data_IF_066705501659
#
_entry.id   IF_066705501659
#
_cell.length_a   1.000
_cell.length_b   1.000
_cell.length_c   1.000
_cell.angle_alpha   90.00
_cell.angle_beta   90.00
_cell.angle_gamma   90.00
#
_symmetry.space_group_name_H-M   'P 1'
#
loop_
_entity.id
_entity.type
_entity.pdbx_description
1 polymer ?
#
# COMPACT_ATOMS: atom_id res chain seq x y z
N UNK A 1 0.47 23.05 9.65
CA UNK A 1 0.13 23.27 8.19
C UNK A 1 0.31 21.50 7.53
N UNK A 2 -0.17 21.09 6.27
CA UNK A 2 0.32 19.88 6.00
C UNK A 2 1.22 20.17 5.08
N UNK A 3 2.38 19.17 5.56
CA UNK A 3 3.48 19.18 4.69
C UNK A 3 3.13 18.81 3.07
N UNK A 4 3.47 20.05 2.25
CA UNK A 4 3.04 19.30 0.67
C UNK A 4 3.59 18.42 -0.28
N UNK A 5 4.79 18.54 0.53
CA UNK A 5 5.88 16.92 -0.05
C UNK A 5 5.27 15.91 0.53
N UNK A 6 4.41 15.62 1.60
CA UNK A 6 3.93 14.19 1.78
C UNK A 6 2.54 14.31 1.25
N UNK A 7 1.97 15.00 0.52
CA UNK A 7 1.02 14.60 -0.20
C UNK A 7 1.60 14.84 -1.99
N UNK A 8 2.66 15.27 -2.04
CA UNK A 8 3.05 14.47 -3.54
C UNK A 8 3.91 13.67 -3.65
N UNK A 9 4.31 12.83 -1.92
CA UNK A 9 4.80 11.43 -2.02
C UNK A 9 3.76 10.72 -2.52
N UNK A 10 2.24 10.93 -1.86
CA UNK A 10 1.09 9.96 -1.47
C UNK A 10 0.68 10.28 -3.21
N UNK A 11 0.29 11.19 -4.15
CA UNK A 11 0.38 10.92 -5.44
C UNK A 11 1.07 10.26 -6.16
N UNK A 12 2.58 10.03 -5.84
CA UNK A 12 2.86 9.69 -6.59
C UNK A 12 3.30 8.01 -6.22
N UNK A 13 3.00 7.67 -5.30
CA UNK A 13 3.11 6.07 -4.90
C UNK A 13 1.37 5.83 -5.40
N UNK A 14 0.90 6.31 -5.52
CA UNK A 14 -0.88 5.90 -5.64
C UNK A 14 -0.77 5.78 -7.47
N UNK A 15 0.07 7.01 -8.23
CA UNK A 15 0.48 6.43 -9.39
C UNK A 15 1.17 5.19 -9.94
N UNK A 16 2.46 5.17 -9.32
CA UNK A 16 3.40 3.92 -9.37
C UNK A 16 1.97 2.57 -8.63
N UNK A 17 1.60 2.22 -8.32
CA UNK A 17 0.30 1.46 -7.93
C UNK A 17 -0.43 1.35 -9.01
N UNK A 18 -1.26 2.66 -10.21
CA UNK A 18 -2.21 2.13 -11.46
C UNK A 18 -1.07 1.70 -12.42
N UNK A 19 0.04 1.90 -12.40
CA UNK A 19 1.00 1.83 -13.35
C UNK A 19 1.52 0.22 -13.41
N UNK A 20 1.74 -0.48 -11.77
CA UNK A 20 1.79 -1.61 -11.80
C UNK A 20 0.57 -2.70 -12.20
N UNK A 21 -0.84 -2.34 -11.57
CA UNK A 21 -1.64 -2.67 -11.98
C UNK A 21 -2.00 -2.65 -14.04
N UNK A 22 -2.05 -1.90 -14.52
CA UNK A 22 -1.64 -1.60 -16.07
C UNK A 22 -0.86 -2.87 -16.82
N UNK A 23 0.63 -2.62 -15.87
CA UNK A 23 1.48 -3.70 -16.11
C UNK A 23 0.65 -4.63 -16.31
N UNK A 24 0.33 -5.26 -15.18
CA UNK A 24 -0.07 -6.97 -14.83
C UNK A 24 -1.26 -6.48 -16.15
N UNK A 25 -2.15 -6.05 -16.40
CA UNK A 25 -3.31 -6.21 -17.58
C UNK A 25 -2.94 -6.58 -18.54
N UNK A 26 -1.89 -5.24 -18.97
CA UNK A 26 -0.82 -5.98 -20.28
C UNK A 26 -0.57 -7.05 -20.31
N UNK A 27 0.18 -7.70 -19.46
CA UNK A 27 0.68 -8.60 -19.39
C UNK A 27 -0.43 -10.01 -19.86
N UNK A 28 -1.63 -9.81 -19.01
CA UNK A 28 -2.67 -11.12 -19.05
C UNK A 28 -3.09 -10.87 -20.94
N UNK A 29 -2.87 -9.64 -21.26
CA UNK A 29 -3.70 -9.81 -23.17
C UNK A 29 -2.49 -10.30 -23.90
N UNK A 30 -0.91 -10.63 -23.44
CA UNK A 30 0.05 -11.01 -24.33
C UNK A 30 0.46 -10.02 -24.77
N UNK A 31 0.48 -8.64 -24.28
CA UNK A 31 1.30 -7.60 -24.72
C UNK A 31 2.40 -7.04 -24.06
N UNK A 32 3.53 -8.18 -24.27
CA UNK A 32 4.68 -8.31 -23.04
C UNK A 32 6.05 -6.90 -23.32
N UNK A 33 6.11 -6.37 -24.36
CA UNK A 33 6.54 -4.97 -23.86
C UNK A 33 6.15 -4.12 -23.75
N UNK A 34 4.89 -4.00 -23.54
CA UNK A 34 3.96 -2.45 -22.88
C UNK A 34 4.30 -2.68 -21.53
N UNK A 35 3.93 -4.24 -20.78
CA UNK A 35 3.90 -4.69 -19.97
C UNK A 35 5.14 -4.15 -18.63
N UNK A 36 6.48 -4.57 -20.04
CA UNK A 36 7.35 -4.64 -18.78
C UNK A 36 7.62 -3.18 -18.79
N UNK A 37 7.57 -2.15 -20.25
CA UNK A 37 7.53 -0.54 -19.79
C UNK A 37 6.83 0.07 -18.40
N UNK A 38 5.13 -0.47 -18.82
CA UNK A 38 4.41 0.31 -17.39
C UNK A 38 5.20 -0.10 -15.67
N UNK A 39 5.65 -1.60 -15.90
CA UNK A 39 6.47 -1.78 -14.64
C UNK A 39 7.43 -1.10 -14.34
N UNK A 40 8.53 -1.01 -15.62
CA UNK A 40 9.69 0.06 -15.42
C UNK A 40 9.27 1.83 -14.59
N UNK A 41 8.23 2.20 -15.57
CA UNK A 41 7.41 3.46 -15.08
C UNK A 41 7.46 3.37 -13.58
N UNK A 42 5.92 2.66 -13.34
CA UNK A 42 6.13 2.32 -12.05
C UNK A 42 6.90 2.10 -10.98
N UNK A 43 7.71 1.23 -11.29
CA UNK A 43 9.19 1.14 -10.66
C UNK A 43 10.00 2.94 -10.13
N UNK A 44 10.13 3.28 -11.22
CA UNK A 44 10.71 4.90 -11.46
C UNK A 44 9.69 5.63 -10.88
N UNK A 45 8.72 5.61 -10.61
CA UNK A 45 7.73 6.69 -9.91
C UNK A 45 8.14 6.13 -7.76
N UNK A 46 7.76 5.17 -7.99
CA UNK A 46 8.29 4.39 -6.88
C UNK A 46 9.40 5.05 -5.91
N UNK A 47 10.69 5.08 -6.90
CA UNK A 47 11.82 5.61 -6.30
C UNK A 47 11.69 6.74 -5.65
N UNK A 48 11.43 7.65 -7.10
CA UNK A 48 10.63 8.92 -6.87
C UNK A 48 10.11 9.46 -5.92
N UNK A 49 8.68 8.85 -5.39
CA UNK A 49 8.03 8.87 -4.32
C UNK A 49 9.16 8.43 -2.65
N UNK A 50 9.87 7.46 -2.63
CA UNK A 50 10.79 6.75 -1.54
C UNK A 50 11.93 8.35 -0.90
N UNK A 51 12.47 8.65 -2.29
CA UNK A 51 13.69 9.88 -2.09
C UNK A 51 12.96 11.20 -1.67
N UNK A 52 11.55 11.58 -2.48
CA UNK A 52 10.79 12.65 -1.92
C UNK A 52 10.82 12.34 -0.05
N UNK A 53 10.46 11.47 0.34
CA UNK A 53 9.66 10.74 1.57
C UNK A 53 11.63 10.91 2.37
N UNK A 54 12.60 10.40 2.15
CA UNK A 54 13.73 10.63 2.72
C UNK A 54 13.90 11.99 2.71
N UNK A 55 14.16 12.89 1.67
CA UNK A 55 14.36 13.73 1.75
C UNK A 55 13.24 15.12 2.93
N UNK A 56 12.38 14.59 3.00
CA UNK A 56 11.67 15.00 4.20
C UNK A 56 11.80 14.76 5.42
N UNK A 57 12.14 13.90 5.73
CA UNK A 57 12.48 13.16 6.75
C UNK A 57 14.56 13.44 7.21
N UNK A 58 15.02 13.37 6.37
CA UNK A 58 16.69 14.02 6.66
C UNK A 58 16.34 15.61 7.01
N UNK A 59 15.39 16.52 5.63
CA UNK A 59 15.19 17.89 6.50
C UNK A 59 14.83 18.05 7.66
N UNK A 60 13.98 17.07 8.21
CA UNK A 60 13.39 17.32 9.48
C UNK A 60 14.45 16.73 10.87
N UNK A 61 15.08 16.07 10.37
CA UNK A 61 16.09 15.37 11.25
C UNK A 61 17.47 16.76 11.38
N UNK A 62 17.64 17.30 10.37
CA UNK A 62 18.64 18.03 10.21
C UNK A 62 18.22 19.46 10.89
N UNK A 63 16.87 20.05 10.67
CA UNK A 63 16.78 20.98 11.91
C UNK A 63 17.03 20.62 13.28
N UNK A 64 16.59 19.52 13.77
CA UNK A 64 16.53 18.84 14.83
C UNK A 64 18.10 18.35 15.52
N UNK A 65 18.89 18.12 14.58
CA UNK A 65 20.37 17.64 15.08
C UNK A 65 21.50 18.87 15.33
N UNK A 66 21.10 20.34 15.32
CA UNK A 66 21.80 21.48 15.77
C UNK A 66 21.41 21.08 17.53
N UNK A 67 20.79 20.39 18.02
CA UNK A 67 20.37 20.32 19.40
C UNK A 67 20.83 18.75 19.99
N UNK A 68 20.81 17.98 19.11
CA UNK A 68 21.21 16.53 19.51
C UNK A 68 22.59 16.11 19.39
N UNK A 69 23.02 16.84 18.32
CA UNK A 69 24.79 16.97 18.69
C UNK A 69 25.82 16.63 19.82
N UNK A 70 24.97 17.06 21.05
CA UNK A 70 25.57 16.53 22.69
C UNK A 70 24.84 15.49 23.23
N UNK A 71 24.09 14.47 22.80
CA UNK A 71 23.30 13.12 22.63
C UNK A 71 23.66 12.02 21.66
N UNK A 72 24.78 12.47 21.04
CA UNK A 72 25.18 11.62 20.33
C UNK A 72 26.00 10.45 20.58
N UNK A 73 27.07 10.04 21.81
CA UNK A 73 28.07 9.66 22.36
C UNK A 73 27.41 8.20 22.94
N UNK A 74 26.10 7.68 22.15
CA UNK A 74 25.87 6.57 22.65
C UNK A 74 24.61 6.39 22.11
N UNK A 75 25.13 5.32 20.76
CA UNK A 75 24.79 4.70 19.89
C UNK A 75 23.58 3.39 20.27
N UNK A 76 22.55 3.98 20.78
CA UNK A 76 21.78 2.72 20.58
C UNK A 76 20.45 2.93 19.83
N UNK A 77 20.58 2.14 18.50
CA UNK A 77 19.93 1.83 17.29
C UNK A 77 18.28 2.07 17.90
N UNK A 78 17.82 3.55 17.43
CA UNK A 78 16.58 4.15 18.15
C UNK A 78 16.02 4.24 16.84
N UNK A 79 15.81 3.15 15.60
CA UNK A 79 14.01 3.74 15.18
C UNK A 79 14.18 2.31 14.13
N UNK A 80 13.29 1.39 14.55
CA UNK A 80 12.77 0.63 13.48
C UNK A 80 12.35 1.29 12.13
N UNK A 81 11.60 2.62 12.10
CA UNK A 81 11.20 3.33 10.90
C UNK A 81 12.32 3.51 9.99
N UNK A 82 13.73 3.78 10.72
CA UNK A 82 14.80 3.90 9.48
C UNK A 82 15.23 3.25 8.80
N UNK A 83 15.13 1.80 9.56
CA UNK A 83 15.08 0.63 9.18
C UNK A 83 14.52 -0.19 7.96
N UNK A 84 13.21 0.16 8.00
CA UNK A 84 11.96 -0.45 7.35
C UNK A 84 12.30 0.59 5.63
N UNK A 85 12.78 1.70 6.05
CA UNK A 85 12.61 2.62 4.82
C UNK A 85 14.05 2.37 3.96
N UNK A 86 15.35 1.71 4.97
CA UNK A 86 16.30 1.39 3.98
C UNK A 86 16.15 -0.24 3.77
N UNK A 87 15.40 -0.86 4.53
CA UNK A 87 15.23 -2.24 3.55
C UNK A 87 14.05 -2.03 2.01
N UNK A 88 13.19 -0.99 2.32
CA UNK A 88 12.19 -0.84 1.57
C UNK A 88 13.21 -0.50 0.04
N UNK A 89 13.65 0.48 0.64
CA UNK A 89 14.81 0.92 -0.68
C UNK A 89 15.99 -0.20 -1.30
N UNK A 90 16.01 -0.60 -0.35
CA UNK A 90 17.39 -1.86 -0.99
C UNK A 90 16.42 -2.78 -1.74
N UNK A 91 15.10 -3.69 -1.22
CA UNK A 91 14.84 -4.26 -1.99
C UNK A 91 14.35 -3.66 -3.38
N UNK A 92 14.08 -2.57 -3.40
CA UNK A 92 13.51 -1.77 -4.56
C UNK A 92 14.42 -1.94 -5.59
N UNK A 93 15.79 -1.38 -5.05
CA UNK A 93 16.72 -1.28 -6.18
C UNK A 93 17.07 -2.58 -7.02
N UNK A 94 16.88 -3.64 -5.78
CA UNK A 94 17.43 -5.21 -6.47
C UNK A 94 16.45 -5.20 -7.11
N UNK A 95 14.84 -5.01 -7.41
CA UNK A 95 14.20 -5.36 -8.40
C UNK A 95 14.57 -4.27 -9.63
N UNK A 96 14.61 -3.28 -9.55
CA UNK A 96 15.56 -2.47 -10.76
C UNK A 96 16.45 -3.67 -11.35
N UNK A 97 17.17 -3.84 -10.59
CA UNK A 97 18.66 -3.92 -11.12
C UNK A 97 18.13 -5.11 -12.02
N UNK A 98 17.28 -6.30 -11.26
CA UNK A 98 16.87 -7.51 -12.16
C UNK A 98 16.34 -7.36 -13.40
N UNK A 99 15.31 -6.05 -13.55
CA UNK A 99 14.22 -6.06 -14.45
C UNK A 99 15.04 -4.98 -15.49
N UNK A 100 16.05 -4.69 -15.10
CA UNK A 100 17.22 -4.02 -16.13
C UNK A 100 17.95 -4.84 -17.24
N UNK A 101 18.68 -5.47 -15.71
CA UNK A 101 19.33 -6.72 -16.25
C UNK A 101 18.48 -8.18 -17.44
N UNK A 102 17.37 -8.17 -17.11
CA UNK A 102 16.53 -8.56 -17.70
C UNK A 102 16.67 -8.29 -19.32
N UNK A 103 16.54 -6.56 -19.44
CA UNK A 103 15.98 -6.30 -20.49
C UNK A 103 17.08 -6.02 -21.79
N UNK A 104 18.12 -5.92 -20.69
CA UNK A 104 19.61 -6.24 -21.50
C UNK A 104 20.09 -7.51 -21.80
N UNK A 105 19.20 -8.05 -21.56
CA UNK A 105 18.87 -9.59 -21.97
C UNK A 105 20.43 -10.38 -21.70
N UNK A 106 21.64 -9.74 -20.36
CA UNK A 106 21.95 -10.34 -19.45
C UNK A 106 21.55 -11.46 -18.52
N UNK A 107 20.26 -11.57 -17.50
CA UNK A 107 19.91 -12.73 -17.70
C UNK A 107 18.16 -12.89 -18.02
N UNK A 108 18.14 -14.37 -17.95
CA UNK A 108 16.90 -14.92 -18.84
C UNK A 108 16.20 -15.09 -17.79
N UNK A 109 15.41 -14.36 -17.74
CA UNK A 109 14.45 -14.34 -16.37
C UNK A 109 13.20 -15.12 -17.13
N UNK A 110 12.72 -16.40 -16.34
CA UNK A 110 11.54 -17.35 -16.94
C UNK A 110 10.31 -16.40 -16.64
N UNK A 111 9.58 -16.34 -17.98
CA UNK A 111 7.74 -15.84 -17.11
C UNK A 111 7.35 -15.88 -16.11
N UNK A 112 7.82 -16.94 -15.25
CA UNK A 112 7.14 -17.74 -14.05
C UNK A 112 8.51 -15.93 -13.09
N UNK A 113 9.69 -16.32 -13.38
CA UNK A 113 10.20 -15.33 -12.07
C UNK A 113 9.60 -13.81 -12.17
N UNK A 114 9.19 -13.35 -13.25
CA UNK A 114 8.78 -12.44 -13.83
C UNK A 114 7.23 -11.91 -13.04
N UNK A 115 6.84 -12.69 -12.95
CA UNK A 115 5.06 -12.86 -12.27
C UNK A 115 5.70 -12.55 -10.90
N UNK A 116 6.06 -13.18 -10.11
CA UNK A 116 6.80 -13.04 -9.11
C UNK A 116 7.33 -12.02 -8.46
N UNK A 117 8.11 -11.70 -9.05
CA UNK A 117 8.83 -10.05 -9.02
C UNK A 117 8.11 -9.07 -8.84
N UNK A 118 7.08 -9.00 -9.95
CA UNK A 118 6.33 -8.06 -10.06
C UNK A 118 4.76 -8.03 -8.54
N UNK A 119 4.58 -9.23 -8.00
CA UNK A 119 3.33 -9.66 -7.31
C UNK A 119 4.22 -9.12 -6.18
N UNK A 120 5.70 -9.29 -5.70
CA UNK A 120 6.16 -8.79 -4.48
C UNK A 120 6.64 -7.33 -4.51
N UNK A 121 6.71 -6.95 -5.47
CA UNK A 121 7.04 -5.55 -5.79
C UNK A 121 5.25 -5.26 -5.20
N UNK A 122 4.67 -5.13 -6.56
CA UNK A 122 3.36 -4.74 -5.46
C UNK A 122 2.29 -4.93 -4.67
N UNK A 123 2.85 -5.88 -3.69
CA UNK A 123 2.84 -6.48 -1.98
C UNK A 123 3.34 -5.09 -1.54
N UNK A 124 5.25 -5.03 -2.14
CA UNK A 124 5.76 -4.00 -1.09
C UNK A 124 4.93 -2.52 -0.79
N UNK A 125 5.04 -2.53 -2.11
CA UNK A 125 4.30 -0.57 -2.45
C UNK A 125 2.85 -0.91 -1.44
N UNK A 126 1.95 -1.52 -2.00
CA UNK A 126 0.57 -2.16 -1.11
C UNK A 126 0.86 -1.81 0.22
N UNK A 127 1.75 -2.34 0.99
CA UNK A 127 2.25 -2.56 2.40
C UNK A 127 2.89 -0.93 3.09
N UNK A 128 3.42 -0.25 2.26
CA UNK A 128 4.02 0.83 2.55
C UNK A 128 2.96 1.93 2.50
N UNK A 129 1.59 1.99 1.44
CA UNK A 129 0.67 2.79 1.41
C UNK A 129 0.01 2.97 2.33
N UNK A 130 -0.58 1.30 2.95
CA UNK A 130 -1.32 1.14 4.22
C UNK A 130 -0.89 1.87 5.69
N UNK A 131 0.55 1.07 5.68
CA UNK A 131 1.43 1.83 6.65
C UNK A 131 1.50 3.96 6.70
N UNK A 132 1.16 4.23 5.70
CA UNK A 132 1.14 5.69 5.33
C UNK A 132 -0.20 6.13 5.85
N UNK A 133 -1.37 5.32 5.03
CA UNK A 133 -2.58 5.96 5.38
C UNK A 133 -2.84 5.52 6.72
N UNK A 134 -2.78 4.60 7.41
CA UNK A 134 -2.31 4.78 8.57
C UNK A 134 -1.83 5.57 9.69
N UNK A 135 -0.90 6.03 9.39
CA UNK A 135 0.27 6.91 9.75
C UNK A 135 -0.60 8.63 9.66
N UNK A 136 -0.86 9.26 8.30
CA UNK A 136 -1.51 9.48 7.83
C UNK A 136 -2.87 10.27 8.30
N UNK A 137 -3.89 9.33 8.52
CA UNK A 137 -4.88 9.64 9.40
C UNK A 137 -4.68 9.46 10.87
N UNK A 138 -3.91 8.80 11.28
CA UNK A 138 -3.46 8.70 12.86
C UNK A 138 -4.22 7.50 13.42
N UNK A 139 -3.62 6.78 14.14
CA UNK A 139 -4.08 5.01 14.89
C UNK A 139 -4.87 5.75 15.85
N UNK A 140 -4.60 7.38 16.52
CA UNK A 140 -5.90 7.77 17.42
C UNK A 140 -6.95 8.02 16.56
N UNK A 141 -7.24 8.97 15.28
CA UNK A 141 -8.33 8.79 15.11
C UNK A 141 -9.09 7.85 14.07
N UNK A 142 -8.18 6.67 13.19
CA UNK A 142 -9.32 5.79 12.81
C UNK A 142 -9.49 4.87 14.67
N UNK A 143 -9.13 4.93 15.63
CA UNK A 143 -9.38 4.59 16.49
C UNK A 143 -10.87 4.57 17.25
N UNK A 144 -10.65 6.37 17.09
CA UNK A 144 -11.87 7.09 17.58
C UNK A 144 -13.37 6.45 16.31
N UNK A 145 -12.61 6.65 15.18
CA UNK A 145 -14.08 6.43 13.98
C UNK A 145 -14.64 5.30 14.25
N UNK A 146 -13.44 4.56 14.90
CA UNK A 146 -14.56 2.63 15.02
C UNK A 146 -15.35 2.73 16.28
N UNK A 147 -14.94 3.81 16.96
CA UNK A 147 -15.67 3.89 18.22
C UNK A 147 -17.04 4.58 18.46
N UNK A 148 -17.42 5.37 17.28
CA UNK A 148 -18.85 6.33 16.97
C UNK A 148 -19.12 5.50 15.61
N UNK A 149 -18.32 4.92 14.91
CA UNK A 149 -19.25 4.34 13.50
C UNK A 149 -18.79 2.55 13.46
N UNK A 150 -19.98 2.23 14.59
CA UNK A 150 -19.91 0.81 14.92
C UNK A 150 -19.81 -0.37 13.65
N UNK A 151 -20.57 0.52 12.69
CA UNK A 151 -20.87 -0.52 11.14
C UNK A 151 -19.21 -0.49 10.21
N UNK A 152 -18.61 0.41 10.64
CA UNK A 152 -17.49 0.38 9.44
C UNK A 152 -16.53 -0.67 9.37
N UNK A 153 -16.20 -1.52 10.87
CA UNK A 153 -15.29 -2.73 10.61
C UNK A 153 -16.21 -3.80 9.78
N UNK A 154 -17.07 -3.59 9.93
CA UNK A 154 -18.27 -4.97 9.43
C UNK A 154 -18.35 -4.36 7.49
N UNK A 155 -18.84 -3.16 7.31
CA UNK A 155 -18.78 -3.04 5.77
C UNK A 155 -16.80 -3.32 5.18
N UNK A 156 -15.84 -2.90 6.01
CA UNK A 156 -14.81 -2.95 5.62
C UNK A 156 -14.28 -4.74 5.33
N UNK A 157 -14.70 -5.68 6.37
CA UNK A 157 -14.52 -6.89 6.41
C UNK A 157 -15.07 -7.68 5.16
N UNK A 158 -17.14 -7.13 4.94
CA UNK A 158 -17.41 -7.50 3.43
C UNK A 158 -16.38 -7.12 2.55
N UNK A 159 -16.08 -5.87 2.16
CA UNK A 159 -14.94 -5.47 0.95
C UNK A 159 -14.03 -6.58 0.91
N UNK A 160 -13.21 -6.68 2.17
CA UNK A 160 -12.03 -7.64 1.98
C UNK A 160 -12.70 -9.24 1.53
N UNK A 161 -14.09 -10.07 2.59
CA UNK A 161 -14.81 -11.20 1.42
C UNK A 161 -14.66 -11.01 0.26
N UNK A 162 -15.20 -9.95 -0.39
CA UNK A 162 -15.54 -9.79 -1.56
C UNK A 162 -14.51 -9.78 -2.65
N UNK A 163 -13.58 -9.10 -2.54
CA UNK A 163 -12.38 -9.32 -3.17
C UNK A 163 -11.43 -10.58 -3.19
N UNK A 164 -11.59 -11.14 -2.00
CA UNK A 164 -11.66 -12.77 -1.71
C UNK A 164 -12.43 -13.59 -2.67
N UNK A 165 -13.90 -13.51 -2.42
CA UNK A 165 -14.07 -14.60 -3.19
C UNK A 165 -13.90 -14.00 -4.99
N UNK A 166 -13.84 -13.03 -5.11
CA UNK A 166 -13.49 -12.47 -6.74
C UNK A 166 -12.04 -13.59 -7.11
N UNK A 167 -11.22 -13.14 -6.04
CA UNK A 167 -10.11 -13.88 -6.17
C UNK A 167 -10.26 -15.37 -6.20
N UNK A 168 -10.56 -16.07 -5.31
CA UNK A 168 -11.06 -17.66 -5.53
C UNK A 168 -11.70 -18.13 -6.86
N UNK A 169 -12.46 -17.18 -7.43
CA UNK A 169 -13.50 -16.99 -8.43
C UNK A 169 -12.60 -17.27 -10.03
N UNK A 170 -11.57 -16.24 -9.76
CA UNK A 170 -10.51 -16.16 -10.86
C UNK A 170 -9.68 -17.49 -10.92
N UNK A 171 -9.54 -17.84 -9.89
CA UNK A 171 -8.62 -19.66 -9.91
C UNK A 171 -9.52 -20.49 -9.83
N UNK A 172 -10.84 -20.40 -10.54
CA UNK A 172 -11.81 -21.65 -10.75
C UNK A 172 -12.51 -22.04 -9.32
N UNK A 173 -12.42 -21.52 -8.61
CA UNK A 173 -12.92 -22.41 -7.48
C UNK A 173 -13.95 -21.89 -6.93
N UNK A 174 -15.17 -21.97 -7.74
CA UNK A 174 -16.31 -21.61 -7.49
C UNK A 174 -17.27 -21.91 -6.32
N UNK A 175 -16.82 -23.03 -5.75
CA UNK A 175 -17.62 -23.54 -4.45
C UNK A 175 -17.12 -22.54 -3.26
N UNK A 176 -15.55 -22.31 -3.22
CA UNK A 176 -15.38 -21.97 -2.24
C UNK A 176 -15.33 -20.29 -2.50
N UNK A 177 -15.75 -19.27 -3.87
CA UNK A 177 -15.53 -18.07 -4.10
C UNK A 177 -17.57 -17.54 -3.40
N UNK A 178 -18.26 -18.88 -3.53
CA UNK A 178 -19.41 -18.93 -3.44
C UNK A 178 -20.16 -18.48 -2.04
N UNK A 179 -19.20 -19.60 -1.11
CA UNK A 179 -19.12 -20.03 0.05
C UNK A 179 -18.53 -18.35 0.96
N UNK A 180 -17.83 -17.96 0.76
CA UNK A 180 -17.04 -16.42 1.06
C UNK A 180 -18.43 -15.40 0.71
N UNK A 181 -18.90 -15.63 -0.36
CA UNK A 181 -19.30 -14.25 -1.37
C UNK A 181 -20.67 -14.66 0.10
N UNK A 182 -21.27 -15.58 0.74
CA UNK A 182 -22.21 -15.64 1.66
C UNK A 182 -21.63 -15.11 2.77
N UNK A 183 -20.78 -15.18 3.34
CA UNK A 183 -20.00 -14.47 4.29
C UNK A 183 -19.81 -12.73 4.68
N UNK A 184 -19.33 -12.75 3.30
CA UNK A 184 -20.00 -11.30 3.11
C UNK A 184 -20.85 -10.63 2.76
N UNK A 185 -21.81 -11.40 2.52
CA UNK A 185 -23.15 -10.45 1.98
C UNK A 185 -23.77 -10.52 4.06
N UNK A 186 -23.50 -11.40 4.79
CA UNK A 186 -23.48 -11.65 6.13
C UNK A 186 -23.23 -10.38 7.11
N UNK A 187 -21.79 -9.85 6.47
CA UNK A 187 -20.74 -9.07 7.12
C UNK A 187 -21.56 -7.23 6.69
N UNK A 188 -21.85 -7.67 5.40
CA UNK A 188 -22.20 -6.18 4.74
C UNK A 188 -23.97 -5.61 5.35
N UNK A 189 -24.75 -7.10 5.82
CA UNK A 189 -26.14 -6.32 6.79
C UNK A 189 -26.06 -6.27 7.72
N UNK A 190 -25.08 -7.13 8.64
CA UNK A 190 -24.73 -6.52 10.02
C UNK A 190 -24.19 -4.87 9.94
N UNK A 191 -22.69 -5.10 9.17
CA UNK A 191 -22.66 -3.48 8.93
C UNK A 191 -23.51 -2.08 8.74
N UNK A 192 -24.32 -2.64 8.04
CA UNK A 192 -25.60 -1.18 8.08
C UNK A 192 -26.08 -1.46 8.71
N UNK A 193 -26.72 -2.54 9.14
CA UNK A 193 -27.78 -2.64 10.73
C UNK A 193 -27.27 -1.86 11.79
N UNK A 194 -25.86 -1.99 11.88
CA UNK A 194 -25.24 -0.93 13.21
C UNK A 194 -24.74 0.50 12.58
N UNK A 195 -24.32 0.81 10.97
CA UNK A 195 -24.62 1.87 10.48
C UNK A 195 -25.76 2.79 10.88
N UNK A 196 -27.08 2.27 10.83
CA UNK A 196 -28.15 2.66 10.80
C UNK A 196 -28.17 3.25 12.32
N UNK A 197 -27.97 2.10 13.45
CA UNK A 197 -27.63 2.69 14.74
C UNK A 197 -27.25 3.22 15.54
N UNK A 198 -25.98 3.63 14.87
CA UNK A 198 -25.15 4.65 14.54
C UNK A 198 -25.43 6.28 14.54
N UNK A 199 -26.26 5.93 13.16
CA UNK A 199 -27.09 7.08 12.89
C UNK A 199 -27.70 7.59 13.67
N UNK A 200 -28.84 7.02 13.93
CA UNK A 200 -30.09 7.53 14.77
C UNK A 200 -29.38 7.80 16.22
N UNK A 201 -28.07 7.15 17.13
CA UNK A 201 -28.10 7.79 18.19
C UNK A 201 -26.90 8.93 18.61
N UNK A 202 -25.99 8.55 17.14
CA UNK A 202 -25.33 10.06 16.89
C UNK A 202 -25.89 11.25 16.39
N UNK A 203 -26.51 10.96 14.87
CA UNK A 203 -27.00 11.79 13.86
C UNK A 203 -28.55 12.84 14.31
N UNK A 204 -29.41 12.11 15.21
CA UNK A 204 -30.45 12.50 15.03
C UNK A 204 -30.77 13.53 16.61
N UNK A 205 -29.79 14.28 16.47
CA UNK A 205 -29.62 15.66 17.53
C UNK A 205 -29.08 16.93 17.14
N UNK A 206 -29.73 17.76 16.30
CA UNK A 206 -29.48 19.05 15.48
C UNK A 206 -29.92 19.03 14.15
N UNK A 207 -31.33 19.10 13.60
CA UNK A 207 -31.63 20.36 12.82
C UNK A 207 -32.79 20.82 13.76
#
# INVERSE_FOLDING_TARGET
>A
MRNPLNTISIIVFTLSLALILAAFLAMHYGMFITARILALLSYISFIFGVIIQVKIHIGYIGLRIRMFRRYLAGLKIKSIKTLNTILILAISAILVLSIILYMVGSIGLSRQASIYAYSILAITIMFNIIVRIIRYFGFLRIKQYFRVNWGAPFIIAFMILLVAAAYYLSLGFEGEANSIAVYAYYMLVLGVVLQLVCYLKYGGGND
#
